data_IF_386575149401
#
_entry.id   IF_386575149401
#
_cell.length_a   1.000
_cell.length_b   1.000
_cell.length_c   1.000
_cell.angle_alpha   90.00
_cell.angle_beta   90.00
_cell.angle_gamma   90.00
#
_symmetry.space_group_name_H-M   'P 1'
#
loop_
_entity.id
_entity.type
_entity.pdbx_description
1 polymer ?
#
# COMPACT_ATOMS: atom_id res chain seq x y z
N UNK A 1 24.05 -31.18 -7.66
CA UNK A 1 23.52 -30.54 -6.87
C UNK A 1 22.63 -32.39 -6.09
N UNK A 2 22.90 -31.84 -4.82
CA UNK A 2 22.17 -33.05 -4.06
C UNK A 2 20.70 -32.36 -3.95
N UNK A 3 19.25 -33.10 -3.67
CA UNK A 3 18.52 -32.88 -3.13
C UNK A 3 18.20 -32.87 -1.72
N UNK A 4 18.06 -32.16 -1.28
CA UNK A 4 18.04 -32.07 0.25
C UNK A 4 16.50 -31.18 0.44
N UNK A 5 16.04 -31.52 1.72
CA UNK A 5 14.92 -31.05 2.43
C UNK A 5 15.37 -29.23 3.20
N UNK A 6 14.86 -28.70 3.04
CA UNK A 6 14.72 -27.26 3.37
C UNK A 6 13.35 -26.31 3.85
N UNK A 7 13.99 -25.57 4.47
CA UNK A 7 12.21 -24.61 4.57
C UNK A 7 12.42 -23.67 3.34
N UNK A 8 11.25 -23.34 2.29
CA UNK A 8 11.56 -22.71 1.31
C UNK A 8 9.94 -21.62 1.77
N UNK A 9 10.44 -20.27 1.66
CA UNK A 9 10.00 -19.32 2.00
C UNK A 9 9.88 -18.12 0.70
N UNK A 10 8.38 -18.14 0.10
CA UNK A 10 8.00 -17.31 -0.90
C UNK A 10 7.73 -15.83 -0.20
N UNK A 11 8.98 -14.75 -1.19
CA UNK A 11 8.94 -13.60 -1.15
C UNK A 11 8.60 -12.37 -1.86
N UNK A 12 7.21 -11.83 -1.56
CA UNK A 12 6.85 -11.03 -2.43
C UNK A 12 8.02 -9.71 -2.10
N UNK A 13 8.46 -9.49 -3.20
CA UNK A 13 9.24 -7.94 -3.40
C UNK A 13 8.42 -7.06 -3.71
N UNK A 14 8.42 -5.91 -3.16
CA UNK A 14 7.77 -4.58 -3.11
C UNK A 14 8.26 -2.90 -3.22
N UNK A 15 8.51 -2.49 -3.69
CA UNK A 15 9.13 -0.74 -2.98
C UNK A 15 8.29 0.00 -3.03
N UNK A 16 8.42 0.74 -1.66
CA UNK A 16 7.79 1.48 -1.08
C UNK A 16 7.64 2.62 -0.59
N UNK A 17 6.81 3.59 0.10
CA UNK A 17 7.52 4.80 0.87
C UNK A 17 7.00 4.73 2.28
N UNK A 18 7.38 5.28 3.88
CA UNK A 18 7.23 5.17 4.94
C UNK A 18 6.18 6.52 4.91
N UNK A 19 5.15 6.02 5.48
CA UNK A 19 4.08 7.39 5.99
C UNK A 19 3.30 6.71 7.37
N UNK A 20 2.96 7.74 7.95
CA UNK A 20 2.51 7.78 9.44
C UNK A 20 0.86 7.05 9.31
N UNK A 21 0.71 6.20 9.79
CA UNK A 21 -1.15 5.56 9.81
C UNK A 21 -1.94 6.52 10.20
N UNK A 22 -1.82 7.67 10.86
CA UNK A 22 -2.53 8.69 10.83
C UNK A 22 -2.10 10.10 10.49
N UNK A 23 -2.45 10.69 9.18
CA UNK A 23 -2.20 11.65 9.06
C UNK A 23 -3.04 12.78 9.00
N UNK A 24 -3.22 14.04 9.57
CA UNK A 24 -4.07 14.84 9.54
C UNK A 24 -3.59 16.65 8.95
N UNK A 25 -3.80 16.92 7.62
CA UNK A 25 -3.77 17.74 6.95
C UNK A 25 -4.87 19.28 7.87
N UNK A 26 -3.82 20.36 8.04
CA UNK A 26 -4.34 21.54 8.67
C UNK A 26 -4.89 22.72 7.77
N UNK A 27 -6.12 22.86 6.99
CA UNK A 27 -6.13 23.89 6.15
C UNK A 27 -7.32 25.08 6.91
N UNK A 28 -6.95 26.11 6.37
CA UNK A 28 -8.00 27.13 6.34
C UNK A 28 -9.81 27.15 5.86
N UNK A 29 -10.16 27.07 6.67
CA UNK A 29 -11.87 27.44 5.59
C UNK A 29 -12.24 28.67 5.70
N UNK A 30 -11.44 29.67 6.52
CA UNK A 30 -12.10 30.65 6.00
C UNK A 30 -10.50 31.83 5.59
N UNK A 31 -10.61 32.75 4.41
CA UNK A 31 -9.19 33.27 4.19
C UNK A 31 -8.82 34.83 4.85
N UNK A 32 -7.74 34.35 5.10
CA UNK A 32 -6.74 35.44 5.81
C UNK A 32 -6.02 35.36 5.97
N UNK A 33 -5.38 37.07 6.21
CA UNK A 33 -3.95 36.54 6.61
C UNK A 33 -3.24 35.79 7.88
N UNK A 34 -1.81 35.39 7.83
CA UNK A 34 -1.90 34.84 8.82
C UNK A 34 -0.68 35.59 9.65
N UNK A 35 -0.89 35.78 10.92
CA UNK A 35 -0.37 37.03 11.91
C UNK A 35 0.78 36.12 12.81
N UNK A 36 0.40 35.16 13.19
CA UNK A 36 1.66 34.00 14.14
C UNK A 36 0.91 32.72 13.95
N UNK A 37 2.44 31.90 14.07
CA UNK A 37 2.55 30.84 13.56
C UNK A 37 3.19 30.44 14.93
N UNK A 38 2.89 29.62 15.99
CA UNK A 38 2.86 29.37 17.29
C UNK A 38 4.13 28.37 17.16
N UNK A 39 4.12 27.06 16.65
CA UNK A 39 4.40 26.02 16.48
C UNK A 39 5.91 25.85 15.44
N UNK A 40 6.71 25.40 15.41
CA UNK A 40 7.61 24.48 14.34
C UNK A 40 7.39 23.31 13.73
N UNK A 41 8.16 22.88 12.57
CA UNK A 41 8.30 21.51 12.13
C UNK A 41 8.82 20.95 13.13
N UNK A 42 8.52 19.53 13.48
CA UNK A 42 9.44 18.41 14.16
C UNK A 42 8.14 18.99 16.07
N UNK A 43 7.46 19.79 16.12
CA UNK A 43 6.91 20.42 17.47
C UNK A 43 6.08 19.21 17.78
N UNK A 44 5.79 18.89 19.07
CA UNK A 44 4.88 17.82 19.34
C UNK A 44 3.52 19.03 19.82
N UNK A 45 2.64 18.95 19.53
CA UNK A 45 1.56 18.99 19.70
C UNK A 45 0.12 18.13 20.21
N UNK A 46 -0.57 18.91 21.22
CA UNK A 46 -1.55 18.52 22.09
C UNK A 46 -3.23 18.55 21.39
N UNK A 47 -4.06 18.16 21.65
CA UNK A 47 -5.88 18.46 21.07
C UNK A 47 -5.77 19.89 21.37
N UNK A 48 -6.23 20.43 20.60
CA UNK A 48 -6.56 22.19 21.41
C UNK A 48 -5.79 23.24 20.79
N UNK A 49 -4.66 22.62 21.28
CA UNK A 49 -2.87 23.69 21.37
C UNK A 49 -3.56 24.52 20.18
N UNK A 50 -3.33 25.92 20.35
CA UNK A 50 -3.08 26.90 18.91
C UNK A 50 -1.92 26.58 18.05
N UNK A 51 -2.10 26.78 17.05
CA UNK A 51 -1.32 26.22 16.10
C UNK A 51 -0.60 27.80 15.57
N UNK A 52 -1.35 28.21 14.80
CA UNK A 52 -1.48 29.49 13.94
C UNK A 52 -3.19 30.30 13.93
N UNK A 53 -2.64 31.48 14.80
CA UNK A 53 -3.39 32.43 14.78
C UNK A 53 -3.65 33.79 13.22
N UNK A 54 -5.04 33.80 12.63
CA UNK A 54 -5.47 34.83 11.29
C UNK A 54 -5.60 35.84 11.58
N UNK A 55 -5.72 37.33 11.01
CA UNK A 55 -6.10 38.40 10.81
C UNK A 55 -7.81 38.15 11.24
N UNK A 56 -8.20 38.85 12.66
CA UNK A 56 -9.29 38.17 13.31
C UNK A 56 -10.24 39.86 13.40
N UNK A 57 -9.72 41.07 12.91
CA UNK A 57 -10.05 42.44 13.08
C UNK A 57 -11.38 42.33 12.21
N UNK A 58 -12.12 41.40 10.60
CA UNK A 58 -13.07 41.97 10.14
C UNK A 58 -13.90 40.67 10.66
N UNK A 59 -13.65 39.77 11.16
CA UNK A 59 -14.17 38.77 11.56
C UNK A 59 -14.97 39.67 13.04
N UNK A 60 -13.79 40.13 13.95
CA UNK A 60 -14.72 40.40 15.14
C UNK A 60 -15.10 41.69 15.00
N UNK A 61 -15.39 42.76 14.42
CA UNK A 61 -16.07 43.65 13.70
C UNK A 61 -17.04 43.33 13.26
N UNK A 62 -17.34 42.24 12.27
CA UNK A 62 -18.71 41.33 12.10
C UNK A 62 -19.52 40.76 12.96
N UNK A 63 -18.67 39.90 13.93
CA UNK A 63 -19.20 39.36 15.85
C UNK A 63 -19.43 40.48 16.39
N UNK A 64 -19.06 41.46 16.63
CA UNK A 64 -19.77 42.86 17.35
C UNK A 64 -20.63 43.47 16.78
N UNK A 65 -20.97 43.70 15.70
CA UNK A 65 -22.39 44.47 14.56
C UNK A 65 -23.45 43.03 15.51
N UNK A 66 -23.12 41.77 14.75
CA UNK A 66 -24.26 41.01 15.18
C UNK A 66 -24.52 41.17 16.33
N UNK A 67 -23.96 40.80 17.55
CA UNK A 67 -23.71 40.72 18.85
C UNK A 67 -24.92 42.08 19.22
N UNK A 68 -24.31 43.24 18.74
CA UNK A 68 -25.31 44.42 19.07
C UNK A 68 -26.52 44.61 18.62
N UNK A 69 -27.08 43.56 17.28
CA UNK A 69 -28.13 43.37 16.99
C UNK A 69 -28.97 42.25 17.51
N UNK A 70 -28.53 41.43 18.22
CA UNK A 70 -28.94 40.68 19.73
C UNK A 70 -29.25 41.35 20.86
N UNK A 71 -28.73 42.62 20.88
CA UNK A 71 -28.87 43.17 22.05
C UNK A 71 -30.08 44.45 21.61
N UNK A 72 -30.12 44.46 20.67
CA UNK A 72 -31.61 45.29 20.19
C UNK A 72 -32.76 44.78 20.23
N UNK A 73 -32.34 43.16 19.79
CA UNK A 73 -33.56 42.61 19.79
C UNK A 73 -34.18 41.77 21.23
N UNK A 74 -33.19 41.78 21.75
CA UNK A 74 -33.62 41.65 23.19
C UNK A 74 -34.19 42.68 24.27
N UNK A 75 -34.01 44.03 23.96
CA UNK A 75 -34.43 44.99 24.31
C UNK A 75 -36.16 45.31 23.72
N UNK A 76 -35.99 44.80 22.31
CA UNK A 76 -37.82 45.02 22.11
C UNK A 76 -38.64 44.01 22.26
N UNK A 77 -37.91 42.90 23.12
CA UNK A 77 -38.56 41.52 23.24
C UNK A 77 -38.69 41.94 24.87
N UNK A 78 -37.83 42.52 25.59
CA UNK A 78 -38.39 43.16 26.69
C UNK A 78 -39.46 44.27 27.00
N UNK A 79 -39.36 44.86 25.86
CA UNK A 79 -40.42 46.14 26.20
C UNK A 79 -41.94 45.61 25.80
N UNK A 80 -42.40 44.52 24.86
CA UNK A 80 -42.96 43.78 24.27
C UNK A 80 -43.55 43.07 25.44
N UNK A 81 -42.74 41.97 26.07
CA UNK A 81 -43.29 41.13 27.84
C UNK A 81 -43.43 42.47 28.48
N UNK A 82 -43.52 43.33 28.96
CA UNK A 82 -43.54 44.18 29.97
C UNK A 82 -45.56 44.96 29.46
N UNK A 83 -45.09 45.12 27.75
CA UNK A 83 -46.70 45.44 27.53
C UNK A 83 -47.63 44.23 27.95
N UNK A 84 -47.41 42.95 27.48
CA UNK A 84 -47.77 41.67 27.51
C UNK A 84 -48.51 41.73 28.93
N UNK A 85 -47.56 41.68 30.05
CA UNK A 85 -47.97 41.54 31.26
C UNK A 85 -49.05 42.82 31.63
N UNK A 86 -48.59 43.75 30.97
CA UNK A 86 -49.80 44.50 31.94
C UNK A 86 -51.22 44.39 30.91
N UNK A 87 -50.96 44.02 29.87
CA UNK A 87 -52.60 43.52 29.16
C UNK A 87 -53.52 42.60 29.26
N UNK A 88 -52.47 41.55 29.98
CA UNK A 88 -52.76 40.03 30.72
C UNK A 88 -53.60 40.40 32.11
N UNK A 89 -52.85 41.23 32.49
CA UNK A 89 -53.87 42.08 34.32
C UNK A 89 -54.87 42.59 33.88
N UNK A 90 -54.86 43.65 32.51
CA UNK A 90 -56.44 44.39 32.14
C UNK A 90 -57.17 43.25 31.61
N UNK A 91 -57.15 42.47 31.02
CA UNK A 91 -57.76 41.38 30.56
C UNK A 91 -58.60 40.60 31.91
N UNK A 92 -57.37 40.14 32.75
CA UNK A 92 -57.97 39.60 34.37
C UNK A 92 -59.35 40.33 34.76
N UNK A 93 -59.02 41.82 34.44
CA UNK A 93 -59.84 42.62 35.08
C UNK A 93 -61.13 43.42 34.26
N UNK A 94 -61.26 42.36 33.30
CA UNK A 94 -62.39 42.45 32.24
C UNK A 94 -62.34 43.98 31.50
N UNK A 95 -60.89 44.72 31.82
CA UNK A 95 -60.68 45.99 30.98
C UNK A 95 -60.64 46.35 29.38
N UNK A 96 -60.10 45.40 28.87
CA UNK A 96 -59.82 45.13 27.60
C UNK A 96 -60.73 43.87 27.25
N UNK A 97 -60.83 44.09 25.39
CA UNK A 97 -61.64 42.65 24.63
C UNK A 97 -59.84 41.86 24.87
N UNK A 98 -60.51 40.36 24.08
CA UNK A 98 -59.85 39.20 23.81
C UNK A 98 -58.93 39.18 22.67
N UNK A 99 -59.52 40.65 21.54
CA UNK A 99 -58.95 40.40 20.66
C UNK A 99 -57.18 41.13 20.56
N UNK A 100 -57.61 42.41 21.63
CA UNK A 100 -56.20 42.61 22.15
C UNK A 100 -55.35 42.37 22.83
N UNK A 101 -55.60 41.43 23.70
CA UNK A 101 -55.03 40.51 24.35
C UNK A 101 -54.16 38.94 23.04
N UNK A 102 -54.98 38.80 22.36
CA UNK A 102 -54.58 38.01 21.07
C UNK A 102 -53.16 39.12 20.59
N UNK A 103 -53.65 39.98 20.01
CA UNK A 103 -53.03 41.14 19.45
C UNK A 103 -51.42 41.18 20.29
N UNK A 104 -51.15 41.37 21.37
CA UNK A 104 -50.12 41.60 21.87
C UNK A 104 -49.38 40.56 22.57
N UNK A 105 -50.53 39.45 22.43
CA UNK A 105 -49.61 37.94 22.61
C UNK A 105 -48.76 37.58 21.35
N UNK A 106 -49.29 37.69 19.92
CA UNK A 106 -48.93 37.81 18.72
C UNK A 106 -47.36 38.53 18.32
N UNK A 107 -47.85 39.89 18.66
CA UNK A 107 -46.35 40.79 18.81
C UNK A 107 -45.31 40.31 20.07
N UNK A 108 -45.49 39.48 20.82
CA UNK A 108 -44.70 38.73 21.63
C UNK A 108 -43.96 37.79 21.15
N UNK A 109 -44.54 36.95 20.34
CA UNK A 109 -44.31 35.44 19.85
C UNK A 109 -42.96 36.14 18.90
N UNK A 110 -43.66 37.29 17.79
CA UNK A 110 -43.15 38.08 16.87
C UNK A 110 -41.72 38.48 16.99
N UNK A 111 -41.12 39.41 18.02
CA UNK A 111 -40.17 39.84 19.08
C UNK A 111 -39.22 38.56 19.74
N UNK A 112 -39.97 37.74 20.31
CA UNK A 112 -39.02 36.30 20.75
C UNK A 112 -38.33 35.95 19.48
N UNK A 113 -39.33 35.53 18.14
CA UNK A 113 -39.10 34.92 17.37
C UNK A 113 -37.87 35.76 16.55
N UNK A 114 -37.69 37.57 16.08
CA UNK A 114 -36.61 38.10 16.14
C UNK A 114 -35.37 38.09 16.76
N UNK A 115 -35.70 37.90 18.50
CA UNK A 115 -34.14 37.46 19.31
C UNK A 115 -33.81 36.32 18.87
N UNK A 116 -34.77 34.86 18.62
CA UNK A 116 -34.05 33.95 17.98
C UNK A 116 -33.03 33.58 16.50
N UNK A 117 -33.90 34.51 15.55
CA UNK A 117 -33.39 35.03 14.47
C UNK A 117 -31.58 35.54 14.48
N UNK A 118 -31.81 36.52 15.67
CA UNK A 118 -30.71 37.45 15.83
C UNK A 118 -29.86 36.62 16.67
N UNK A 119 -30.29 35.98 17.58
CA UNK A 119 -28.81 34.72 17.84
C UNK A 119 -28.51 33.49 16.89
N UNK A 120 -29.43 33.27 16.25
CA UNK A 120 -28.60 32.30 15.43
C UNK A 120 -27.44 33.03 14.28
N UNK A 121 -27.98 34.29 13.86
CA UNK A 121 -26.91 35.09 13.16
C UNK A 121 -25.65 35.42 14.06
N UNK A 122 -25.73 35.52 15.06
CA UNK A 122 -24.70 35.62 16.18
C UNK A 122 -23.66 34.25 16.26
N UNK A 123 -24.27 33.19 16.14
CA UNK A 123 -23.50 32.29 16.11
C UNK A 123 -22.96 31.68 15.43
N UNK A 124 -23.31 32.18 14.25
CA UNK A 124 -22.33 31.97 12.66
C UNK A 124 -21.31 32.71 12.57
N UNK A 125 -21.70 34.23 12.95
CA UNK A 125 -20.67 34.68 13.21
C UNK A 125 -19.21 34.52 14.10
N UNK A 126 -19.70 34.19 15.17
CA UNK A 126 -18.93 33.33 16.10
C UNK A 126 -18.24 32.43 15.63
N UNK A 127 -18.52 31.45 15.11
CA UNK A 127 -17.99 30.37 14.34
C UNK A 127 -17.07 30.93 13.34
N UNK A 128 -17.03 31.67 12.38
CA UNK A 128 -16.49 32.22 11.75
C UNK A 128 -15.45 32.90 12.66
N UNK A 129 -15.17 33.34 13.46
CA UNK A 129 -14.59 34.39 14.01
C UNK A 129 -13.41 33.08 14.94
N UNK A 130 -13.90 32.13 15.33
CA UNK A 130 -14.03 30.91 15.75
C UNK A 130 -12.44 30.19 15.11
N UNK A 131 -13.24 30.38 13.22
CA UNK A 131 -11.94 29.73 12.14
C UNK A 131 -10.96 30.40 11.82
N UNK A 132 -10.97 31.60 12.80
CA UNK A 132 -9.21 32.64 12.58
C UNK A 132 -8.53 32.09 13.34
N UNK A 133 -8.45 30.84 14.08
CA UNK A 133 -7.45 30.28 15.15
C UNK A 133 -7.52 28.89 15.29
N UNK A 134 -6.73 28.40 14.08
CA UNK A 134 -6.29 27.03 13.39
C UNK A 134 -5.64 26.38 15.19
N UNK A 135 -6.41 25.24 15.71
CA UNK A 135 -6.03 24.50 16.58
C UNK A 135 -5.99 23.05 16.24
N UNK A 136 -5.27 22.19 16.77
CA UNK A 136 -4.47 20.87 16.53
C UNK A 136 -5.98 20.26 17.08
N UNK A 137 -6.62 19.03 16.28
CA UNK A 137 -7.51 18.26 16.30
C UNK A 137 -7.09 16.89 16.68
N UNK A 138 -5.90 17.08 17.31
CA UNK A 138 -5.56 15.49 17.75
C UNK A 138 -4.08 15.68 18.15
N UNK A 139 -3.19 14.73 19.37
CA UNK A 139 -2.22 14.78 19.03
C UNK A 139 -0.99 14.10 18.16
N UNK A 140 0.05 14.89 18.01
CA UNK A 140 0.83 14.69 16.80
C UNK A 140 2.06 15.18 16.98
N UNK A 141 3.24 14.78 15.67
CA UNK A 141 3.72 16.06 15.45
C UNK A 141 4.08 16.84 14.34
N UNK A 142 4.34 17.69 14.34
CA UNK A 142 4.04 18.17 12.85
C UNK A 142 5.04 18.30 12.11
N UNK A 143 4.41 17.76 10.45
CA UNK A 143 5.45 17.08 9.86
C UNK A 143 6.07 18.13 8.50
N UNK A 144 4.86 18.89 8.21
CA UNK A 144 5.05 20.06 7.46
C UNK A 144 4.27 21.28 7.85
N UNK A 145 5.11 22.42 7.38
CA UNK A 145 4.58 23.65 7.35
C UNK A 145 4.82 24.53 5.81
N UNK A 146 3.52 24.47 5.66
CA UNK A 146 3.42 24.69 4.07
C UNK A 146 3.24 26.24 3.88
N UNK A 147 2.91 26.83 5.01
CA UNK A 147 2.92 28.47 4.57
C UNK A 147 3.74 29.10 5.93
N UNK A 148 3.88 30.45 5.75
CA UNK A 148 4.52 31.19 6.50
C UNK A 148 3.60 32.79 7.35
N UNK A 149 4.22 32.98 8.09
CA UNK A 149 3.70 34.37 9.02
C UNK A 149 4.07 35.21 8.08
N UNK A 150 2.96 36.13 7.52
CA UNK A 150 2.36 37.31 6.60
C UNK A 150 1.48 36.69 5.47
N UNK A 151 1.43 35.50 4.99
CA UNK A 151 0.87 34.91 4.15
C UNK A 151 -0.37 34.69 4.39
N UNK A 152 -1.47 34.75 2.64
CA UNK A 152 -2.75 34.58 3.46
C UNK A 152 -2.70 33.12 3.00
N UNK A 153 -3.81 32.44 4.21
CA UNK A 153 -4.35 31.56 3.71
C UNK A 153 -5.50 31.67 3.32
N UNK A 154 -5.44 30.60 2.05
CA UNK A 154 -7.21 30.71 1.48
C UNK A 154 -8.36 29.68 1.94
N UNK A 155 -9.38 30.17 2.34
CA UNK A 155 -10.53 29.12 2.41
C UNK A 155 -11.22 29.23 1.43
N UNK A 156 -11.98 28.60 1.47
CA UNK A 156 -12.79 27.67 0.02
C UNK A 156 -13.75 26.37 -0.07
N UNK A 157 -14.46 26.05 0.11
CA UNK A 157 -15.51 24.86 -0.44
C UNK A 157 -14.29 23.71 -1.40
N UNK A 158 -13.88 24.89 -2.32
CA UNK A 158 -13.24 24.28 -3.89
C UNK A 158 -11.93 23.62 -3.55
N UNK A 159 -11.37 23.90 -3.17
CA UNK A 159 -9.70 24.06 -2.73
C UNK A 159 -9.02 25.03 -1.91
N UNK A 160 -9.34 24.23 -0.35
CA UNK A 160 -9.04 24.61 0.92
C UNK A 160 -7.41 24.43 0.94
N UNK A 161 -6.19 25.56 0.87
CA UNK A 161 -5.11 25.47 1.10
C UNK A 161 -4.76 25.04 2.51
N UNK A 162 -4.02 23.82 2.54
CA UNK A 162 -3.16 23.14 3.20
C UNK A 162 -2.13 23.95 4.10
N UNK A 163 -2.30 24.37 5.27
CA UNK A 163 -1.49 25.39 6.11
C UNK A 163 0.07 24.48 6.69
N UNK A 164 -0.92 23.21 7.34
CA UNK A 164 0.34 22.36 7.85
C UNK A 164 0.15 20.86 7.86
N UNK A 165 0.61 20.19 7.87
CA UNK A 165 0.32 18.66 8.53
C UNK A 165 0.78 18.11 9.70
N UNK A 166 -0.06 17.66 10.19
CA UNK A 166 0.53 16.60 11.66
C UNK A 166 0.28 15.05 11.60
N UNK A 167 1.09 14.71 11.92
CA UNK A 167 1.17 13.38 12.16
C UNK A 167 1.38 13.03 13.64
N UNK A 168 0.96 11.54 13.77
CA UNK A 168 1.30 10.45 14.74
C UNK A 168 2.98 9.44 14.42
N UNK A 169 3.71 10.15 14.60
CA UNK A 169 4.90 9.39 14.17
C UNK A 169 5.21 8.01 15.03
N UNK A 170 4.62 7.69 15.88
CA UNK A 170 4.37 6.09 16.56
C UNK A 170 3.89 5.25 15.86
N UNK A 171 3.10 5.28 15.11
CA UNK A 171 2.24 4.28 13.77
C UNK A 171 2.55 4.84 12.93
N UNK A 172 3.81 3.49 12.32
CA UNK A 172 4.11 4.38 10.97
C UNK A 172 3.58 2.96 10.01
N UNK A 173 3.60 2.56 8.94
CA UNK A 173 3.23 1.64 7.71
C UNK A 173 3.81 2.44 6.19
N UNK A 174 4.59 1.44 5.49
CA UNK A 174 5.05 1.20 4.50
C UNK A 174 3.99 1.06 3.47
N UNK A 175 3.60 2.31 2.44
CA UNK A 175 2.78 1.76 1.54
C UNK A 175 3.71 1.17 0.22
N UNK A 176 3.43 0.41 0.17
CA UNK A 176 4.17 -0.44 -1.41
C UNK A 176 3.38 -0.76 -2.45
N UNK A 177 3.86 -0.88 -3.34
CA UNK A 177 3.16 -0.84 -4.83
C UNK A 177 3.81 -2.46 -5.46
N UNK A 178 2.57 -3.02 -5.20
CA UNK A 178 3.12 -4.79 -5.28
C UNK A 178 2.54 -5.29 -6.73
N UNK A 179 2.89 -5.83 -7.42
CA UNK A 179 2.66 -6.06 -9.15
C UNK A 179 1.27 -6.82 -9.29
N UNK A 180 0.53 -6.93 -10.26
CA UNK A 180 -0.64 -7.51 -10.36
C UNK A 180 -0.63 -8.92 -9.96
N UNK A 181 0.32 -9.26 -10.44
CA UNK A 181 0.94 -11.08 -10.74
C UNK A 181 1.07 -11.77 -9.35
N UNK A 182 1.53 -10.96 -8.38
CA UNK A 182 2.12 -11.38 -7.06
C UNK A 182 1.60 -11.25 -6.24
N UNK A 183 0.18 -9.51 -6.48
CA UNK A 183 -0.39 -9.66 -5.14
C UNK A 183 -1.73 -10.71 -4.91
N UNK A 184 -2.06 -11.39 -5.64
CA UNK A 184 -2.91 -12.54 -5.95
C UNK A 184 -2.62 -13.62 -4.68
N UNK A 185 -1.08 -13.66 -4.03
CA UNK A 185 -0.73 -14.42 -3.51
C UNK A 185 -0.48 -14.00 -1.95
N UNK A 186 -0.41 -12.64 -2.06
CA UNK A 186 -0.57 -11.59 -0.49
C UNK A 186 -1.54 -11.97 0.24
N UNK A 187 -1.97 -12.22 1.36
CA UNK A 187 -2.85 -11.89 2.11
C UNK A 187 -3.00 -11.15 3.12
N UNK A 188 -3.63 -10.64 4.04
CA UNK A 188 -3.82 -9.66 5.31
C UNK A 188 -3.40 -10.41 6.43
N UNK A 189 -2.45 -10.19 6.93
CA UNK A 189 -1.91 -10.72 7.76
C UNK A 189 -0.11 -11.11 8.02
N UNK A 190 -0.39 -11.57 6.77
CA UNK A 190 0.84 -11.68 6.40
C UNK A 190 1.84 -11.06 7.12
N UNK A 191 3.18 -11.46 7.65
CA UNK A 191 4.27 -11.14 8.21
C UNK A 191 5.61 -10.38 6.81
N UNK A 192 6.07 -8.94 6.89
CA UNK A 192 6.56 -8.98 5.82
C UNK A 192 8.29 -8.09 6.65
N UNK A 193 9.63 -8.10 5.74
CA UNK A 193 10.34 -8.02 6.25
C UNK A 193 10.80 -6.57 5.58
N UNK A 194 11.17 -5.04 6.07
CA UNK A 194 11.63 -4.18 5.82
C UNK A 194 12.43 -3.71 6.06
N UNK A 195 12.89 -3.42 4.71
CA UNK A 195 14.75 -2.52 4.34
C UNK A 195 14.59 -1.03 4.30
N UNK A 196 14.70 -0.48 5.17
CA UNK A 196 14.78 0.90 4.68
C UNK A 196 15.96 1.59 4.31
N UNK A 197 15.95 2.34 3.13
CA UNK A 197 17.33 2.63 2.66
C UNK A 197 18.40 3.69 3.12
N UNK A 198 17.89 4.17 4.22
CA UNK A 198 18.46 4.76 4.89
C UNK A 198 18.91 4.48 5.99
N UNK A 199 18.51 2.93 6.43
CA UNK A 199 19.33 1.78 7.56
C UNK A 199 19.66 0.49 6.85
N UNK A 200 20.58 0.28 6.46
CA UNK A 200 21.08 -0.60 5.47
C UNK A 200 21.54 -1.49 6.53
N UNK A 201 21.49 -1.45 7.42
CA UNK A 201 22.38 -2.62 8.38
C UNK A 201 20.88 -3.05 9.37
N UNK A 202 19.65 -2.74 9.13
CA UNK A 202 18.77 -2.82 10.07
C UNK A 202 17.67 -3.67 9.11
N UNK A 203 17.46 -4.67 9.89
CA UNK A 203 15.66 -5.26 8.92
C UNK A 203 14.68 -4.72 9.92
N UNK A 204 13.64 -4.38 9.93
CA UNK A 204 12.12 -4.23 10.27
C UNK A 204 11.63 -4.87 9.91
N UNK A 205 10.31 -5.47 10.75
CA UNK A 205 9.52 -6.44 10.98
C UNK A 205 8.18 -5.53 9.95
N UNK A 206 7.32 -6.07 10.07
CA UNK A 206 5.70 -5.39 10.17
C UNK A 206 4.93 -6.55 9.32
N UNK A 207 3.53 -6.08 9.45
CA UNK A 207 2.15 -7.00 9.27
C UNK A 207 1.73 -6.40 7.75
N UNK A 208 1.12 -7.34 7.18
CA UNK A 208 -0.42 -6.42 6.21
C UNK A 208 -1.25 -6.10 6.67
N UNK A 209 -1.58 -4.95 6.51
CA UNK A 209 -2.91 -4.64 7.30
C UNK A 209 -3.90 -4.19 6.37
N UNK A 210 -3.49 -3.88 5.06
CA UNK A 210 -4.31 -3.77 4.05
C UNK A 210 -4.01 -3.84 2.74
N UNK A 211 -5.14 -4.21 1.99
CA UNK A 211 -4.55 -4.69 0.30
C UNK A 211 -5.85 -3.70 -0.31
N UNK A 212 -5.28 -2.93 -1.71
CA UNK A 212 -6.30 -2.16 -2.14
C UNK A 212 -6.98 -2.87 -2.99
N UNK A 213 -8.43 -2.75 -3.45
CA UNK A 213 -8.82 -3.59 -4.09
C UNK A 213 -8.80 -2.75 -5.67
N UNK A 214 -8.56 -1.40 -5.68
CA UNK A 214 -8.20 -0.82 -7.42
C UNK A 214 -6.99 -1.34 -7.69
N UNK A 215 -6.81 -0.83 -8.88
CA UNK A 215 -5.26 -0.95 -9.28
C UNK A 215 -5.02 0.29 -9.67
N UNK A 216 -4.06 1.33 -9.39
CA UNK A 216 -3.26 2.03 -10.20
C UNK A 216 -2.90 2.00 -11.38
N UNK A 217 -3.06 2.16 -12.40
CA UNK A 217 -2.58 1.77 -13.32
C UNK A 217 -1.40 3.23 -13.65
N UNK A 218 -0.50 3.29 -13.70
CA UNK A 218 0.69 4.43 -13.78
C UNK A 218 0.92 4.22 -15.51
N UNK A 219 0.90 5.84 -15.73
CA UNK A 219 1.24 6.00 -17.08
C UNK A 219 0.13 6.21 -18.32
N UNK A 220 -1.20 6.79 -18.71
CA UNK A 220 -1.39 7.08 -19.58
C UNK A 220 -0.39 7.51 -20.75
N UNK A 221 0.30 6.74 -21.07
CA UNK A 221 0.96 7.09 -22.53
C UNK A 221 2.39 6.44 -23.09
N UNK A 222 2.47 5.00 -21.69
CA UNK A 222 4.06 4.31 -22.39
C UNK A 222 3.02 3.11 -23.13
N UNK A 223 3.99 2.55 -23.71
CA UNK A 223 3.44 1.12 -24.55
C UNK A 223 3.45 -0.39 -23.01
N UNK A 224 4.02 -0.15 -22.22
CA UNK A 224 4.18 -0.64 -21.01
C UNK A 224 3.38 -0.24 -19.89
N UNK A 225 2.18 -1.01 -19.80
CA UNK A 225 1.10 -0.75 -18.59
C UNK A 225 1.19 -1.44 -17.64
N UNK A 226 2.09 -1.32 -16.44
CA UNK A 226 2.29 -1.95 -15.32
C UNK A 226 1.24 -1.33 -14.44
N UNK A 227 0.47 -3.06 -13.92
CA UNK A 227 -0.45 -2.32 -13.25
C UNK A 227 -0.17 -2.83 -11.83
N UNK A 228 0.09 -2.39 -11.06
CA UNK A 228 0.55 -2.34 -9.31
C UNK A 228 -1.02 -2.37 -8.33
N UNK A 229 -1.26 -2.38 -6.96
CA UNK A 229 -1.92 -2.94 -6.46
C UNK A 229 -0.98 -2.18 -5.22
N UNK A 230 -1.76 -1.19 -4.18
CA UNK A 230 -0.90 -1.08 -2.53
C UNK A 230 -1.59 -1.38 -2.00
N UNK A 231 -0.55 -1.65 -1.53
CA UNK A 231 -0.56 -2.54 0.16
C UNK A 231 0.12 -2.19 1.25
N UNK A 232 -0.51 -2.12 2.22
CA UNK A 232 -0.08 -1.28 3.21
C UNK A 232 0.58 -2.17 4.47
N UNK A 233 1.71 -2.10 4.99
CA UNK A 233 2.49 -2.72 5.73
C UNK A 233 2.60 -2.23 6.73
N UNK A 234 2.28 -2.30 8.41
CA UNK A 234 2.03 -1.79 9.55
C UNK A 234 3.11 -2.41 10.35
N UNK A 235 4.25 -1.21 10.43
CA UNK A 235 5.80 -1.94 11.22
C UNK A 235 5.68 -1.98 12.27
N UNK A 236 6.25 -2.90 12.92
CA UNK A 236 6.31 -3.22 14.72
C UNK A 236 7.27 -2.45 14.84
N UNK A 237 7.09 -1.56 16.01
CA UNK A 237 8.03 -0.61 16.60
C UNK A 237 8.83 0.03 16.26
N UNK A 238 8.15 1.06 15.15
CA UNK A 238 9.41 2.12 14.61
C UNK A 238 10.04 2.86 15.38
N UNK A 239 11.49 3.26 14.68
CA UNK A 239 12.32 4.12 15.75
C UNK A 239 11.91 4.55 15.26
N UNK A 240 12.04 6.09 16.62
CA UNK A 240 12.11 7.29 16.58
C UNK A 240 12.33 8.41 15.47
N UNK A 241 13.60 7.55 14.66
CA UNK A 241 14.45 8.76 13.96
C UNK A 241 13.76 7.90 12.52
N UNK A 242 13.07 7.32 12.12
CA UNK A 242 12.35 7.11 10.87
C UNK A 242 11.45 8.09 10.36
N UNK A 243 11.50 8.76 9.28
CA UNK A 243 10.64 9.90 8.84
C UNK A 243 9.66 9.53 8.07
N UNK A 244 8.62 9.99 7.73
CA UNK A 244 7.63 10.06 6.57
C UNK A 244 8.50 10.68 5.09
N UNK A 245 7.84 9.68 4.33
CA UNK A 245 8.74 10.06 2.85
C UNK A 245 10.01 9.02 2.60
N UNK A 246 10.34 8.21 3.64
CA UNK A 246 11.82 7.26 3.49
C UNK A 246 11.13 6.27 2.76
N UNK A 247 12.23 6.06 1.56
CA UNK A 247 12.04 4.79 0.96
C UNK A 247 12.42 3.64 1.41
N UNK A 248 11.99 2.56 1.07
CA UNK A 248 12.00 1.19 1.48
C UNK A 248 11.58 0.13 0.73
N UNK A 249 12.11 -1.12 0.66
CA UNK A 249 11.89 -2.63 0.34
C UNK A 249 11.38 -3.49 1.24
N UNK A 250 10.59 -4.07 1.00
CA UNK A 250 9.42 -4.71 1.54
C UNK A 250 9.11 -6.28 0.92
N UNK A 251 9.74 -6.96 1.74
CA UNK A 251 9.59 -8.20 1.10
C UNK A 251 8.61 -9.56 2.41
N UNK A 252 7.26 -9.78 1.76
CA UNK A 252 6.01 -9.96 2.55
C UNK A 252 6.34 -11.22 1.99
N UNK A 253 6.18 -12.30 3.50
CA UNK A 253 6.48 -13.80 3.23
C UNK A 253 4.86 -14.22 2.61
N UNK A 254 4.88 -14.64 2.09
CA UNK A 254 3.14 -15.47 1.61
C UNK A 254 3.05 -16.51 1.95
N UNK A 255 4.02 -17.13 1.67
CA UNK A 255 3.99 -19.15 2.36
C UNK A 255 5.35 -19.39 2.88
N UNK A 256 5.16 -20.10 3.93
CA UNK A 256 5.91 -20.92 4.20
C UNK A 256 6.23 -22.38 4.11
N UNK A 257 6.81 -22.97 3.29
CA UNK A 257 6.83 -24.82 3.45
C UNK A 257 8.35 -25.28 4.37
N UNK A 258 7.83 -25.88 5.57
CA UNK A 258 8.77 -26.42 6.34
C UNK A 258 8.98 -28.02 5.99
N UNK A 259 10.67 -28.05 6.16
CA UNK A 259 11.14 -29.35 5.15
C UNK A 259 10.47 -29.92 3.94
N UNK A 260 10.75 -28.91 2.89
CA UNK A 260 10.01 -29.60 1.75
C UNK A 260 11.32 -29.92 0.95
N UNK A 261 11.17 -30.58 -0.03
CA UNK A 261 11.55 -31.50 -1.26
C UNK A 261 12.31 -29.83 -1.86
N UNK A 262 13.78 -29.84 -1.84
CA UNK A 262 13.89 -28.56 -2.74
C UNK A 262 14.86 -28.96 -3.83
N UNK A 263 14.72 -28.33 -4.81
CA UNK A 263 15.71 -28.53 -6.12
C UNK A 263 16.48 -27.13 -6.56
N UNK A 264 17.71 -26.95 -6.83
CA UNK A 264 17.72 -25.23 -7.44
C UNK A 264 16.58 -24.98 -8.30
N UNK A 265 16.71 -23.50 -8.51
CA UNK A 265 16.14 -23.24 -9.83
C UNK A 265 16.27 -23.67 -11.16
N UNK A 266 17.92 -23.36 -11.24
CA UNK A 266 18.85 -23.21 -12.43
C UNK A 266 18.79 -25.23 -12.82
N UNK A 267 18.27 -26.13 -12.15
CA UNK A 267 17.57 -27.42 -12.58
C UNK A 267 16.55 -27.62 -13.14
N UNK A 268 15.66 -27.06 -13.36
CA UNK A 268 14.35 -27.01 -13.65
C UNK A 268 14.42 -26.49 -15.36
N UNK A 269 13.53 -27.31 -16.23
CA UNK A 269 13.75 -26.65 -17.62
C UNK A 269 12.21 -27.39 -17.94
N UNK A 270 11.66 -26.92 -19.31
CA UNK A 270 10.47 -26.99 -19.58
C UNK A 270 10.72 -27.77 -20.91
N UNK A 271 10.05 -28.91 -20.99
CA UNK A 271 10.22 -29.91 -22.32
C UNK A 271 8.85 -30.03 -22.72
N UNK A 272 8.94 -30.66 -24.05
CA UNK A 272 7.28 -31.13 -24.50
C UNK A 272 6.84 -32.36 -24.02
N UNK A 273 5.88 -32.79 -23.60
CA UNK A 273 5.42 -34.05 -23.35
C UNK A 273 6.12 -35.52 -24.27
N UNK A 274 6.11 -35.15 -25.68
CA UNK A 274 6.86 -36.27 -26.79
C UNK A 274 8.28 -36.17 -26.92
N UNK A 275 8.93 -36.01 -25.48
CA UNK A 275 10.46 -35.68 -25.21
C UNK A 275 11.39 -36.93 -25.34
N UNK A 276 10.79 -38.23 -24.72
CA UNK A 276 10.88 -39.29 -24.76
C UNK A 276 11.03 -40.09 -26.22
N UNK A 277 10.02 -39.95 -27.16
CA UNK A 277 9.69 -40.71 -28.11
C UNK A 277 10.54 -39.72 -29.20
N UNK A 278 10.89 -38.83 -29.15
CA UNK A 278 11.94 -37.69 -30.07
C UNK A 278 13.48 -37.94 -29.68
N UNK A 279 13.68 -38.82 -28.70
CA UNK A 279 15.49 -39.12 -28.17
C UNK A 279 15.34 -40.33 -28.62
N UNK A 280 14.15 -41.37 -28.92
CA UNK A 280 14.70 -42.63 -29.22
C UNK A 280 14.47 -42.49 -31.01
N UNK A 281 13.90 -41.43 -31.45
CA UNK A 281 14.03 -41.67 -32.95
C UNK A 281 15.28 -40.70 -33.52
N UNK A 282 15.71 -39.95 -32.89
CA UNK A 282 17.19 -39.63 -33.03
C UNK A 282 18.41 -40.52 -33.28
N UNK A 283 18.29 -41.70 -32.72
CA UNK A 283 19.38 -42.57 -32.43
C UNK A 283 19.27 -43.60 -33.75
N UNK A 284 18.08 -43.45 -34.56
CA UNK A 284 17.78 -44.69 -35.82
C UNK A 284 17.73 -43.77 -37.22
N UNK A 285 18.27 -42.52 -37.65
CA UNK A 285 18.57 -41.64 -38.67
C UNK A 285 19.61 -41.09 -38.62
N UNK A 286 20.67 -42.09 -38.73
CA UNK A 286 22.43 -41.62 -39.18
C UNK A 286 22.22 -41.82 -40.88
N UNK A 287 21.47 -41.62 -41.26
CA UNK A 287 21.71 -41.29 -43.03
C UNK A 287 21.11 -40.33 -43.37
N UNK A 288 21.89 -39.77 -44.29
CA UNK A 288 21.85 -38.46 -44.95
C UNK A 288 20.58 -38.08 -45.74
N UNK A 289 20.13 -36.70 -45.31
CA UNK A 289 18.91 -36.18 -46.75
C UNK A 289 19.52 -34.64 -46.70
N UNK A 290 20.31 -34.50 -48.05
CA UNK A 290 20.07 -33.11 -48.49
C UNK A 290 18.96 -32.47 -48.56
N UNK A 291 19.01 -31.20 -48.22
CA UNK A 291 17.67 -29.82 -48.37
C UNK A 291 17.94 -29.84 -50.20
N UNK A 292 16.64 -29.98 -50.15
CA UNK A 292 15.80 -29.33 -51.46
C UNK A 292 14.88 -28.79 -50.81
N UNK A 293 14.98 -27.86 -51.35
CA UNK A 293 13.68 -26.19 -51.22
C UNK A 293 12.61 -26.13 -51.92
N UNK A 294 11.48 -27.33 -51.29
CA UNK A 294 9.94 -26.61 -51.87
C UNK A 294 9.34 -26.28 -50.62
N UNK A 295 8.81 -25.09 -50.40
CA UNK A 295 7.42 -24.78 -49.76
C UNK A 295 6.33 -25.52 -49.49
N UNK A 296 5.51 -26.20 -48.69
CA UNK A 296 4.94 -26.86 -48.46
C UNK A 296 3.69 -26.14 -47.40
N UNK A 297 3.20 -25.74 -48.61
CA UNK A 297 1.82 -25.04 -47.90
C UNK A 297 1.10 -26.03 -46.67
N UNK A 298 1.22 -26.67 -45.73
CA UNK A 298 0.51 -27.37 -44.92
C UNK A 298 -0.54 -27.25 -44.11
N UNK A 299 -1.74 -27.05 -43.88
CA UNK A 299 -2.95 -27.05 -43.41
C UNK A 299 -2.64 -27.68 -42.04
N UNK A 300 -1.63 -27.40 -41.18
CA UNK A 300 -1.67 -27.97 -39.80
C UNK A 300 -2.16 -27.42 -38.77
N UNK A 301 -3.26 -28.35 -37.81
CA UNK A 301 -4.07 -27.97 -36.96
C UNK A 301 -2.80 -28.12 -35.81
N UNK A 302 -2.08 -27.17 -35.30
CA UNK A 302 -1.06 -26.90 -34.62
C UNK A 302 -1.55 -27.46 -32.92
N UNK A 303 -1.42 -28.86 -32.75
CA UNK A 303 -1.50 -28.83 -31.15
C UNK A 303 -0.80 -28.09 -30.43
N UNK A 304 -1.42 -27.15 -29.47
CA UNK A 304 -0.17 -26.55 -28.56
C UNK A 304 0.45 -27.92 -27.90
N UNK A 305 1.91 -28.40 -28.40
CA UNK A 305 3.09 -29.19 -27.23
C UNK A 305 2.79 -28.78 -26.04
N UNK A 306 1.87 -29.86 -25.15
CA UNK A 306 1.62 -29.42 -23.36
C UNK A 306 3.54 -29.39 -23.39
N UNK A 307 3.84 -28.40 -22.71
CA UNK A 307 4.98 -27.95 -21.76
C UNK A 307 5.19 -28.61 -20.81
N UNK A 308 5.94 -29.42 -20.15
CA UNK A 308 6.10 -30.54 -18.66
C UNK A 308 7.06 -30.07 -17.77
N UNK A 309 7.24 -29.77 -16.96
CA UNK A 309 8.28 -29.25 -15.80
C UNK A 309 8.91 -30.63 -15.77
N UNK A 310 10.47 -30.86 -16.27
CA UNK A 310 11.29 -31.83 -15.82
C UNK A 310 12.82 -31.38 -15.22
N UNK A 311 13.40 -32.27 -14.00
CA UNK A 311 14.79 -32.36 -14.31
C UNK A 311 15.57 -33.53 -14.56
N UNK A 312 16.62 -32.77 -14.67
CA UNK A 312 18.29 -34.09 -14.94
C UNK A 312 18.60 -34.73 -14.02
N UNK A 313 17.97 -36.05 -13.03
CA UNK A 313 19.03 -36.90 -12.66
C UNK A 313 20.21 -37.42 -13.09
N UNK A 314 20.86 -37.50 -11.68
CA UNK A 314 22.36 -38.54 -12.30
C UNK A 314 21.91 -39.97 -11.73
N UNK A 315 22.56 -41.09 -12.35
CA UNK A 315 21.84 -42.32 -11.81
C UNK A 315 23.86 -43.31 -12.31
N UNK A 316 23.64 -43.95 -12.01
CA UNK A 316 24.73 -45.01 -12.16
C UNK A 316 24.58 -46.25 -13.38
N UNK A 317 22.86 -46.58 -12.92
CA UNK A 317 22.57 -47.35 -14.28
C UNK A 317 21.58 -47.27 -14.85
N UNK A 318 21.55 -47.08 -16.18
CA UNK A 318 20.31 -47.31 -16.97
C UNK A 318 20.35 -48.49 -18.08
N UNK A 319 18.88 -48.84 -18.30
CA UNK A 319 18.96 -49.79 -19.23
C UNK A 319 19.32 -51.24 -18.86
N UNK A 320 19.77 -51.30 -17.34
CA UNK A 320 20.51 -52.76 -16.95
C UNK A 320 22.17 -52.50 -17.23
N UNK A 321 22.53 -51.36 -18.32
CA UNK A 321 24.36 -51.10 -18.02
C UNK A 321 24.41 -50.44 -17.41
N UNK A 322 25.82 -50.70 -16.53
CA UNK A 322 26.29 -49.47 -15.39
C UNK A 322 27.04 -48.11 -16.34
N UNK A 323 27.57 -47.56 -15.50
CA UNK A 323 28.16 -46.63 -15.87
C UNK A 323 29.36 -47.01 -16.16
N UNK A 324 30.13 -46.20 -17.61
CA UNK A 324 31.67 -46.51 -17.34
C UNK A 324 32.75 -45.58 -16.16
N UNK A 325 33.78 -45.63 -15.66
CA UNK A 325 33.85 -45.07 -14.55
C UNK A 325 34.02 -43.68 -14.96
N UNK A 326 33.51 -42.63 -13.88
CA UNK A 326 33.78 -41.38 -13.76
C UNK A 326 32.51 -40.64 -14.81
N UNK A 327 31.54 -41.91 -15.34
CA UNK A 327 30.39 -41.39 -15.83
C UNK A 327 29.13 -41.85 -15.11
N UNK A 328 28.03 -40.32 -15.66
CA UNK A 328 26.63 -40.76 -15.08
C UNK A 328 26.00 -41.07 -16.21
N UNK A 329 24.72 -41.62 -16.08
CA UNK A 329 23.23 -41.51 -16.88
C UNK A 329 22.52 -40.65 -16.64
N UNK A 330 21.84 -39.67 -17.31
CA UNK A 330 21.09 -38.73 -17.31
C UNK A 330 19.45 -38.94 -17.15
N UNK A 331 18.62 -39.26 -16.26
CA UNK A 331 17.76 -39.13 -16.34
C UNK A 331 16.68 -38.22 -16.57
N UNK A 332 15.62 -37.68 -17.33
CA UNK A 332 14.59 -37.20 -17.40
C UNK A 332 13.59 -37.14 -16.07
N UNK A 333 13.00 -36.81 -15.72
CA UNK A 333 11.73 -37.01 -14.52
C UNK A 333 11.02 -35.76 -14.79
N UNK A 334 10.01 -36.10 -15.08
CA UNK A 334 8.90 -34.97 -14.64
C UNK A 334 8.49 -34.66 -13.43
N UNK A 335 8.72 -33.27 -13.00
CA UNK A 335 8.27 -33.07 -11.39
C UNK A 335 7.34 -32.12 -11.32
N UNK A 336 6.48 -31.51 -10.16
CA UNK A 336 5.53 -30.84 -10.03
C UNK A 336 6.61 -29.95 -9.09
N UNK A 337 6.46 -28.83 -9.16
CA UNK A 337 6.64 -27.64 -8.48
C UNK A 337 5.50 -26.68 -7.61
N UNK A 338 6.07 -26.55 -6.25
CA UNK A 338 4.89 -25.98 -5.67
C UNK A 338 5.27 -24.50 -5.55
N UNK A 339 6.39 -24.14 -4.06
CA UNK A 339 6.69 -22.81 -3.79
C UNK A 339 7.73 -22.54 -4.25
N UNK A 340 8.21 -21.36 -4.74
CA UNK A 340 9.69 -20.75 -5.22
C UNK A 340 9.97 -20.33 -3.66
N UNK A 341 11.59 -19.89 -3.52
CA UNK A 341 12.34 -18.99 -2.89
C UNK A 341 13.20 -18.62 -4.16
N UNK A 342 14.11 -17.25 -3.55
CA UNK A 342 14.87 -16.69 -4.19
C UNK A 342 15.72 -18.17 -5.70
N UNK A 343 16.02 -18.93 -4.69
CA UNK A 343 17.51 -19.47 -5.30
C UNK A 343 16.54 -21.02 -5.30
N UNK A 344 15.43 -21.79 -4.81
CA UNK A 344 14.87 -22.68 -4.80
C UNK A 344 13.86 -23.27 -5.29
N UNK A 345 12.96 -24.09 -5.49
CA UNK A 345 11.68 -24.64 -5.87
C UNK A 345 11.34 -26.07 -4.59
N UNK A 346 10.22 -25.85 -3.83
CA UNK A 346 9.83 -26.88 -3.52
C UNK A 346 8.99 -28.16 -4.11
N UNK A 347 9.37 -29.10 -4.34
CA UNK A 347 8.56 -30.14 -5.57
C UNK A 347 7.84 -30.94 -4.43
N UNK A 348 6.57 -31.25 -5.14
CA UNK A 348 5.51 -32.26 -4.56
C UNK A 348 6.00 -33.58 -5.04
N UNK A 349 6.17 -33.83 -6.31
CA UNK A 349 6.34 -34.85 -6.62
C UNK A 349 7.42 -35.44 -7.74
N UNK A 350 7.99 -36.46 -8.00
CA UNK A 350 8.90 -36.42 -9.28
C UNK A 350 10.58 -36.75 -8.56
N UNK A 351 10.97 -36.15 -7.54
CA UNK A 351 12.15 -36.42 -7.02
C UNK A 351 12.15 -37.23 -5.31
N UNK A 352 12.96 -37.59 -5.07
CA UNK A 352 13.35 -38.18 -3.75
C UNK A 352 14.85 -37.60 -3.24
N UNK A 353 14.66 -37.41 -1.82
CA UNK A 353 15.96 -36.98 -0.90
C UNK A 353 17.19 -37.83 -1.26
N UNK A 354 18.05 -37.64 -1.79
CA UNK A 354 19.61 -37.81 -2.07
C UNK A 354 19.43 -38.21 -3.38
N UNK A 355 18.56 -38.20 -4.37
CA UNK A 355 19.12 -37.63 -5.78
C UNK A 355 20.00 -36.79 -6.24
N UNK A 356 20.92 -37.19 -6.86
CA UNK A 356 21.65 -36.11 -7.54
C UNK A 356 21.20 -35.04 -8.82
N UNK A 357 20.88 -34.16 -9.42
CA UNK A 357 20.44 -33.74 -9.53
C UNK A 357 21.29 -32.22 -10.81
N UNK A 358 21.28 -32.59 -11.96
CA UNK A 358 22.05 -31.71 -12.67
C UNK A 358 21.72 -29.82 -12.70
N UNK A 359 23.03 -29.21 -12.35
CA UNK A 359 22.76 -27.58 -11.46
C UNK A 359 23.62 -26.63 -12.68
N UNK A 360 23.71 -27.54 -14.05
CA UNK A 360 24.49 -26.60 -14.87
C UNK A 360 24.00 -25.88 -15.49
N UNK A 361 25.18 -25.33 -16.64
CA UNK A 361 24.83 -23.98 -17.77
C UNK A 361 23.57 -24.20 -18.21
N UNK A 362 22.53 -23.48 -18.32
CA UNK A 362 21.42 -23.48 -19.00
C UNK A 362 21.70 -23.93 -20.64
N UNK A 363 22.21 -23.91 -21.32
CA UNK A 363 22.73 -24.62 -23.13
C UNK A 363 22.38 -26.13 -22.67
N UNK A 364 23.53 -26.85 -21.37
CA UNK A 364 23.52 -27.92 -21.48
C UNK A 364 21.82 -28.47 -21.06
N UNK A 365 21.29 -27.69 -19.73
CA UNK A 365 20.18 -28.42 -19.49
C UNK A 365 18.87 -28.14 -20.52
N UNK A 366 19.01 -26.83 -21.36
CA UNK A 366 17.92 -26.99 -22.48
C UNK A 366 18.32 -27.64 -23.18
N UNK A 367 19.37 -27.81 -24.09
CA UNK A 367 19.63 -28.04 -25.33
C UNK A 367 20.65 -29.54 -25.55
N UNK A 368 21.22 -29.57 -24.71
CA UNK A 368 22.58 -30.80 -24.78
C UNK A 368 21.93 -31.92 -24.29
N UNK A 369 21.90 -31.98 -23.06
CA UNK A 369 21.07 -33.09 -22.09
C UNK A 369 20.00 -33.80 -23.03
N UNK A 370 19.71 -35.49 -23.10
CA UNK A 370 18.61 -35.79 -23.30
C UNK A 370 18.61 -37.27 -22.45
N UNK A 371 17.42 -37.57 -22.11
CA UNK A 371 17.24 -39.20 -21.71
C UNK A 371 18.41 -40.10 -21.95
N UNK A 372 19.00 -40.66 -21.06
CA UNK A 372 20.11 -42.01 -21.44
C UNK A 372 21.22 -41.13 -21.94
N UNK A 373 21.45 -39.82 -21.49
CA UNK A 373 22.69 -39.27 -22.06
C UNK A 373 23.82 -39.86 -20.62
N UNK A 374 24.84 -40.01 -21.39
CA UNK A 374 26.37 -40.00 -20.48
C UNK A 374 27.15 -38.79 -20.31
N UNK A 375 27.46 -38.45 -19.25
CA UNK A 375 27.94 -37.32 -18.90
C UNK A 375 29.04 -37.50 -17.73
N UNK A 376 30.09 -36.95 -17.69
CA UNK A 376 31.54 -37.11 -16.49
C UNK A 376 30.55 -35.58 -15.99
N UNK A 377 30.68 -35.92 -14.42
CA UNK A 377 30.40 -35.05 -13.46
C UNK A 377 31.74 -34.50 -13.12
N UNK A 378 31.95 -33.30 -13.31
CA UNK A 378 32.83 -32.11 -13.11
C UNK A 378 32.84 -31.57 -11.88
N UNK A 379 34.00 -31.93 -10.80
CA UNK A 379 34.14 -31.44 -9.54
C UNK A 379 33.57 -29.58 -9.77
N UNK A 380 32.18 -29.19 -9.42
CA UNK A 380 31.67 -27.74 -9.06
C UNK A 380 32.64 -26.98 -8.80
N UNK A 381 32.45 -25.69 -9.77
CA UNK A 381 33.56 -24.52 -9.12
C UNK A 381 33.14 -24.41 -7.45
N UNK A 382 33.79 -25.42 -7.47
CA UNK A 382 34.07 -24.65 -5.48
C UNK A 382 35.23 -24.04 -5.29
N UNK A 383 35.93 -23.09 -6.08
CA UNK A 383 37.00 -22.86 -5.84
C UNK A 383 36.72 -20.74 -5.85
N UNK A 384 36.48 -20.55 -5.06
CA UNK A 384 36.92 -19.03 -4.41
C UNK A 384 36.56 -18.69 -3.13
N UNK A 385 37.09 -19.27 -1.61
CA UNK A 385 37.51 -18.57 -1.09
C UNK A 385 38.32 -19.46 -0.10
N UNK A 386 39.76 -18.98 -0.61
CA UNK A 386 41.04 -19.25 0.15
C UNK A 386 42.18 -18.18 -0.70
N UNK A 387 42.31 -16.86 -0.39
CA UNK A 387 43.42 -16.22 -0.71
C UNK A 387 43.44 -14.87 0.71
N UNK A 388 43.75 -14.68 1.58
CA UNK A 388 45.38 -14.42 1.83
C UNK A 388 45.26 -12.90 2.54
N UNK A 389 45.66 -12.79 3.41
CA UNK A 389 46.12 -11.76 4.53
C UNK A 389 45.14 -10.58 4.49
#
# INVERSE_FOLDING_TARGET
>A
EEVIRRNIIHKVNANGKIQPEEEVQISSTITAWITSITVAEGDTVQPGQLLISMDEKQYRAAYNQTLSGVKSAEAKLKQVKAQKERTESLYEKNLISKQELEQIEASFELASSQVDQAQSSLLSREDELSKTKLLAPAFGIVTSLTKEVGEMAIGGMFNPGVVMTIADLSRMEVLVDVNENDVVTVTVGDTAEIEVDAFPDTLFYGIVSEIAHTAKSMNLGSQEQVTNFKVKVKMLNPPGNIRPGMSSTVNIITEVRKDAISIPIQSLTARSENFETLAKNKKSNKDEEKYDGKEMKGNGNWKKDKKIEVVFILKDEFDGEDAPDGKKYVIVVPVDVDVDSETHYAVKSGVVMGDSIVTGSYKAISRELHHGALVSVGEGFSGLQKGTK
#
